data_IF_270709888731
#
_entry.id   IF_270709888731
#
_cell.length_a   1.000
_cell.length_b   1.000
_cell.length_c   1.000
_cell.angle_alpha   90.00
_cell.angle_beta   90.00
_cell.angle_gamma   90.00
#
_symmetry.space_group_name_H-M   'P 1'
#
loop_
_entity.id
_entity.type
_entity.pdbx_description
1 polymer ?
#
# COMPACT_ATOMS: atom_id res chain seq x y z
N UNK A 1 -18.31 -15.29 -4.56
CA UNK A 1 -17.15 -15.27 -3.72
C UNK A 1 -16.35 -14.26 -4.62
N UNK A 2 -16.55 -12.52 -4.60
CA UNK A 2 -16.26 -11.68 -5.79
C UNK A 2 -16.21 -10.37 -4.90
N UNK A 3 -16.72 -10.12 -3.47
CA UNK A 3 -16.55 -8.93 -2.90
C UNK A 3 -15.04 -8.07 -2.64
N UNK A 4 -13.92 -8.78 -2.86
CA UNK A 4 -12.91 -8.20 -1.96
C UNK A 4 -12.15 -7.54 -2.62
N UNK A 5 -12.18 -7.17 -4.19
CA UNK A 5 -11.06 -6.69 -4.75
C UNK A 5 -12.24 -5.12 -5.34
N UNK A 6 -11.93 -3.88 -5.11
CA UNK A 6 -12.22 -3.25 -5.00
C UNK A 6 -12.21 -2.17 -6.39
N UNK A 7 -12.84 -1.85 -7.27
CA UNK A 7 -12.15 -1.26 -8.22
C UNK A 7 -12.06 0.30 -8.21
N UNK A 8 -11.10 0.97 -8.22
CA UNK A 8 -10.65 1.98 -8.17
C UNK A 8 -10.11 2.44 -9.44
N UNK A 9 -10.22 3.96 -10.27
CA UNK A 9 -9.73 3.82 -11.52
C UNK A 9 -7.91 4.35 -11.72
N UNK A 10 -7.08 4.75 -10.33
CA UNK A 10 -6.26 5.04 -9.99
C UNK A 10 -5.51 4.96 -9.42
N UNK A 11 -6.14 3.85 -8.22
CA UNK A 11 -5.39 2.91 -7.34
C UNK A 11 -5.36 1.58 -7.40
N UNK A 12 -4.28 1.20 -7.11
CA UNK A 12 -3.50 -0.26 -7.83
C UNK A 12 -3.82 -0.68 -6.39
N UNK A 13 -4.03 -2.26 -6.76
CA UNK A 13 -4.12 -3.48 -5.85
C UNK A 13 -5.16 -3.11 -4.56
N UNK A 14 -5.83 -2.50 -4.94
CA UNK A 14 -6.79 -2.28 -3.14
C UNK A 14 -8.06 -2.89 -3.55
N UNK A 15 -7.91 -4.27 -1.84
CA UNK A 15 -8.58 -5.40 -1.57
C UNK A 15 -8.86 -5.15 0.40
N UNK A 16 -10.04 -6.01 -0.10
CA UNK A 16 -10.45 -5.65 1.51
C UNK A 16 -10.12 -7.79 2.03
N UNK A 17 -9.47 -7.53 3.02
CA UNK A 17 -8.74 -8.53 3.73
C UNK A 17 -10.13 -9.29 4.57
N UNK A 18 -11.01 -9.19 4.55
CA UNK A 18 -12.31 -9.93 5.11
C UNK A 18 -12.27 -11.44 4.53
N UNK A 19 -12.81 -12.30 5.96
CA UNK A 19 -12.74 -13.65 5.44
C UNK A 19 -10.67 -14.21 5.55
N UNK A 20 -10.06 -13.41 5.67
CA UNK A 20 -8.52 -14.22 5.77
C UNK A 20 -8.20 -14.21 7.14
N UNK A 21 -7.84 -15.78 7.32
CA UNK A 21 -7.49 -15.79 8.36
C UNK A 21 -6.62 -15.37 9.50
N UNK A 22 -7.40 -14.89 10.19
CA UNK A 22 -6.49 -13.90 11.52
C UNK A 22 -5.99 -14.89 13.06
N UNK A 23 -5.28 -15.48 12.82
CA UNK A 23 -4.69 -16.70 13.39
C UNK A 23 -6.04 -17.57 14.93
N UNK A 24 -5.82 -18.56 15.10
CA UNK A 24 -6.56 -19.29 16.64
C UNK A 24 -7.93 -19.98 15.49
N UNK A 25 -8.39 -19.80 14.93
CA UNK A 25 -9.49 -19.96 13.95
C UNK A 25 -10.64 -18.52 13.53
N UNK A 26 -9.79 -17.75 14.13
CA UNK A 26 -10.44 -16.72 13.81
C UNK A 26 -10.22 -16.20 12.16
N UNK A 27 -11.28 -15.36 11.57
CA UNK A 27 -11.24 -14.61 10.13
C UNK A 27 -11.32 -13.24 10.76
N UNK A 28 -10.98 -12.23 9.46
CA UNK A 28 -11.16 -10.87 9.72
C UNK A 28 -12.59 -10.57 9.17
N UNK A 29 -13.32 -9.97 9.95
CA UNK A 29 -14.54 -9.27 9.57
C UNK A 29 -14.63 -8.46 8.41
N UNK A 30 -15.64 -8.20 7.01
CA UNK A 30 -14.99 -7.83 6.07
C UNK A 30 -15.42 -6.41 6.63
N UNK A 31 -14.59 -5.44 5.51
CA UNK A 31 -14.88 -4.08 5.75
C UNK A 31 -14.00 -3.84 6.95
N UNK A 32 -13.01 -3.92 7.44
CA UNK A 32 -12.20 -3.65 8.73
C UNK A 32 -10.67 -3.32 8.52
N UNK A 33 -10.42 -4.52 7.88
CA UNK A 33 -8.81 -4.01 6.81
C UNK A 33 -8.37 -4.12 5.50
N UNK A 34 -8.14 -3.22 4.81
CA UNK A 34 -8.15 -3.28 3.55
C UNK A 34 -6.61 -2.78 3.43
N UNK A 35 -5.83 -2.93 1.82
CA UNK A 35 -4.23 -2.95 1.44
C UNK A 35 -4.82 -2.09 0.13
N UNK A 36 -3.97 -0.93 0.11
CA UNK A 36 -3.66 -0.53 -0.95
C UNK A 36 -2.59 -0.16 -1.98
N UNK A 37 -2.12 0.26 -2.84
CA UNK A 37 -0.87 0.93 -3.34
C UNK A 37 -0.97 2.22 -2.45
N UNK A 38 0.02 2.91 -3.09
CA UNK A 38 0.09 4.81 -2.74
C UNK A 38 -1.25 5.50 -2.88
N UNK A 39 -1.39 6.02 -2.89
CA UNK A 39 -3.14 7.30 -2.97
C UNK A 39 -2.51 8.59 -3.67
N UNK A 40 -1.28 9.01 -4.36
CA UNK A 40 -1.07 9.77 -4.71
C UNK A 40 -1.71 10.05 -6.29
N UNK A 41 -2.11 9.09 -6.71
CA UNK A 41 -2.90 8.88 -8.06
C UNK A 41 -4.12 9.08 -8.06
N UNK A 42 -5.05 8.75 -6.47
CA UNK A 42 -6.20 9.57 -6.52
C UNK A 42 -7.28 10.02 -7.39
N UNK A 43 -8.42 9.30 -8.04
CA UNK A 43 -9.12 10.52 -9.07
C UNK A 43 -10.03 10.96 -7.90
N UNK A 44 -10.89 11.98 -8.88
CA UNK A 44 -11.71 12.14 -7.84
C UNK A 44 -13.00 11.85 -7.38
N UNK A 45 -13.55 10.63 -8.38
CA UNK A 45 -14.13 9.50 -8.35
C UNK A 45 -13.65 8.41 -6.72
N UNK A 46 -12.52 8.50 -7.36
CA UNK A 46 -11.79 7.48 -6.42
C UNK A 46 -11.73 8.12 -4.52
N UNK A 47 -11.51 9.46 -4.63
CA UNK A 47 -11.51 10.03 -3.38
C UNK A 47 -13.25 9.68 -2.75
N UNK A 48 -14.34 10.22 -3.84
CA UNK A 48 -15.53 9.80 -2.74
C UNK A 48 -15.71 8.22 -2.71
N UNK A 49 -15.49 7.78 -3.50
CA UNK A 49 -15.14 5.98 -3.05
C UNK A 49 -14.57 6.11 -1.45
N UNK A 50 -13.45 6.09 -1.47
CA UNK A 50 -12.62 5.85 -0.36
C UNK A 50 -13.59 6.76 0.78
N UNK A 51 -13.83 7.76 0.68
CA UNK A 51 -15.31 8.64 1.43
C UNK A 51 -15.86 7.49 2.20
N UNK A 52 -16.73 7.08 1.15
CA UNK A 52 -17.79 6.35 1.59
C UNK A 52 -17.52 4.81 2.35
N UNK A 53 -16.39 4.49 2.20
CA UNK A 53 -15.39 3.13 2.90
C UNK A 53 -15.71 3.69 4.66
N UNK A 54 -15.77 4.84 4.58
CA UNK A 54 -15.09 5.42 6.36
C UNK A 54 -14.07 4.57 7.27
N UNK A 55 -12.88 5.07 6.13
CA UNK A 55 -11.69 4.75 6.41
C UNK A 55 -11.54 5.46 7.94
N UNK A 56 -11.14 4.78 9.01
CA UNK A 56 -10.99 5.66 10.30
C UNK A 56 -9.20 5.78 11.05
N UNK A 57 -8.60 4.79 9.82
CA UNK A 57 -7.32 4.89 9.96
C UNK A 57 -6.47 4.40 9.18
N UNK A 58 -5.53 5.06 8.77
CA UNK A 58 -4.14 5.01 7.42
C UNK A 58 -3.07 4.29 8.19
N UNK A 59 -2.40 3.51 7.95
CA UNK A 59 -0.88 3.25 8.21
C UNK A 59 0.05 3.27 6.84
N UNK A 60 0.58 4.44 6.59
CA UNK A 60 1.02 4.95 5.74
C UNK A 60 2.39 3.94 5.87
N UNK A 61 3.48 3.19 5.37
CA UNK A 61 4.23 2.53 5.56
C UNK A 61 5.39 2.78 4.38
N UNK A 62 5.24 4.09 3.34
CA UNK A 62 6.15 4.35 2.67
C UNK A 62 7.35 5.06 3.80
N UNK A 63 8.35 5.51 2.28
CA UNK A 63 9.84 5.88 3.32
C UNK A 63 8.91 7.84 3.59
N UNK A 64 10.08 8.43 4.32
CA UNK A 64 9.24 10.01 3.92
C UNK A 64 9.49 10.56 2.83
N UNK A 65 10.86 10.28 2.37
CA UNK A 65 10.78 10.50 0.51
C UNK A 65 9.56 10.44 -0.45
N UNK A 66 9.58 9.34 -0.32
CA UNK A 66 8.15 8.44 -0.75
C UNK A 66 7.08 9.29 -0.66
N UNK A 67 7.04 9.82 0.26
CA UNK A 67 5.77 10.54 0.50
C UNK A 67 5.48 12.19 -0.02
N UNK A 68 6.67 12.55 0.38
CA UNK A 68 7.14 13.93 -0.01
C UNK A 68 6.97 13.81 -1.86
N UNK A 69 7.42 13.21 -2.67
CA UNK A 69 7.62 13.06 -3.62
C UNK A 69 6.22 12.51 -4.36
N UNK A 70 5.22 11.66 -3.29
CA UNK A 70 4.29 11.21 -3.79
C UNK A 70 3.25 11.16 -2.81
N UNK A 71 2.87 12.83 -2.51
CA UNK A 71 1.58 13.00 -1.46
C UNK A 71 0.59 12.41 -2.05
N UNK A 72 -0.08 11.20 -0.76
CA UNK A 72 -1.17 10.63 -0.77
C UNK A 72 -2.69 11.91 -0.60
N UNK A 73 -3.15 11.31 -1.78
CA UNK A 73 -4.47 12.39 -1.87
C UNK A 73 -5.60 11.72 -0.81
N UNK A 74 -6.68 12.80 -0.53
CA UNK A 74 -7.21 12.68 1.02
C UNK A 74 -8.86 12.67 0.25
N UNK A 75 -10.01 11.98 0.99
CA UNK A 75 -11.49 12.70 0.57
C UNK A 75 -11.56 13.63 1.21
N UNK A 76 -12.36 14.36 0.98
CA UNK A 76 -13.06 16.23 1.65
C UNK A 76 -13.40 15.37 2.90
N UNK A 77 -12.96 16.26 3.99
CA UNK A 77 -13.42 16.03 5.66
C UNK A 77 -12.97 15.03 6.26
N UNK A 78 -11.84 13.95 5.11
CA UNK A 78 -11.19 12.88 6.07
C UNK A 78 -10.46 13.35 7.35
N UNK A 79 -10.75 12.74 8.39
CA UNK A 79 -10.49 12.80 10.04
C UNK A 79 -9.96 11.96 10.69
N UNK A 80 -9.88 10.92 9.90
CA UNK A 80 -8.95 9.70 10.20
C UNK A 80 -7.49 9.91 11.30
N UNK A 81 -7.17 8.80 11.52
CA UNK A 81 -5.60 9.04 12.19
C UNK A 81 -4.66 8.40 10.70
N UNK A 82 -3.65 9.11 10.76
CA UNK A 82 -2.53 8.70 9.79
C UNK A 82 -1.68 7.99 10.56
N UNK A 83 -1.00 6.99 10.19
CA UNK A 83 0.51 6.71 11.35
C UNK A 83 1.12 6.40 9.85
N UNK A 84 1.93 7.04 10.44
CA UNK A 84 3.80 7.72 9.61
C UNK A 84 4.77 7.15 10.45
N UNK A 85 5.50 6.29 9.35
CA UNK A 85 7.31 6.22 10.04
C UNK A 85 7.82 7.46 9.84
N UNK A 86 8.96 7.71 10.43
CA UNK A 86 10.03 8.85 10.17
C UNK A 86 11.31 8.88 10.16
N UNK A 87 11.57 7.40 9.79
CA UNK A 87 12.47 6.27 9.38
C UNK A 87 12.85 6.64 7.95
N UNK A 88 13.74 6.78 7.90
CA UNK A 88 14.19 6.97 6.11
C UNK A 88 15.83 6.54 6.31
N UNK A 89 15.93 5.53 5.55
CA UNK A 89 17.42 5.00 5.67
C UNK A 89 18.15 5.86 4.47
N UNK A 90 17.57 6.66 4.21
CA UNK A 90 18.44 7.56 3.01
C UNK A 90 18.72 7.09 2.09
N UNK A 91 19.06 5.56 1.49
CA UNK A 91 19.28 4.81 0.39
C UNK A 91 18.04 4.76 -0.62
N UNK A 92 18.58 4.65 -1.10
CA UNK A 92 17.77 3.99 -3.01
C UNK A 92 17.02 2.78 -3.00
N UNK A 93 16.01 2.63 -2.90
CA UNK A 93 14.88 1.53 -3.10
C UNK A 93 16.20 0.26 -3.13
N UNK A 94 16.20 -1.21 -2.65
CA UNK A 94 16.71 -2.51 -2.31
C UNK A 94 16.81 -2.85 -4.20
N UNK A 95 15.54 -2.75 -4.70
CA UNK A 95 15.17 -3.17 -6.40
C UNK A 95 16.09 -2.09 -7.26
N UNK A 96 16.03 -0.85 -7.21
CA UNK A 96 16.23 -0.17 -8.26
C UNK A 96 17.84 -0.36 -8.01
N UNK A 97 18.68 -0.45 -6.41
CA UNK A 97 19.90 -0.66 -6.70
C UNK A 97 20.70 -1.98 -7.44
N UNK A 98 19.93 -2.35 -7.18
CA UNK A 98 19.80 -3.90 -8.19
C UNK A 98 19.70 -3.52 -9.79
N UNK A 99 18.78 -2.84 -9.54
CA UNK A 99 18.52 -2.69 -11.82
C UNK A 99 18.82 -1.90 -12.12
N UNK A 100 20.56 -1.07 -11.62
CA UNK A 100 21.54 -0.11 -11.62
C UNK A 100 22.93 -0.59 -11.73
N UNK A 101 23.05 -1.78 -10.99
CA UNK A 101 24.11 -2.36 -10.55
C UNK A 101 24.66 -3.78 -10.30
N UNK A 102 23.41 -4.58 -10.94
CA UNK A 102 23.52 -6.11 -11.24
C UNK A 102 23.85 -6.15 -12.67
N UNK A 103 24.20 -7.20 -13.06
CA UNK A 103 23.94 -8.22 -14.41
C UNK A 103 22.57 -8.13 -15.08
N UNK A 104 21.41 -8.49 -14.23
CA UNK A 104 20.22 -8.36 -14.93
C UNK A 104 20.27 -9.63 -15.87
N UNK A 105 20.59 -10.73 -14.77
CA UNK A 105 20.47 -12.52 -15.43
C UNK A 105 19.43 -12.77 -14.11
N UNK A 106 18.74 -14.00 -14.60
CA UNK A 106 17.92 -14.96 -13.88
C UNK A 106 18.68 -15.04 -12.77
N UNK A 107 19.61 -15.77 -12.72
CA UNK A 107 20.44 -15.83 -11.39
C UNK A 107 20.75 -14.92 -10.84
N UNK A 108 21.04 -13.97 -11.06
CA UNK A 108 21.42 -12.56 -10.55
C UNK A 108 20.40 -12.29 -9.57
N UNK A 109 19.39 -12.31 -10.05
CA UNK A 109 17.23 -12.12 -9.60
C UNK A 109 17.62 -12.43 -8.55
N UNK A 110 17.73 -14.01 -8.72
CA UNK A 110 17.62 -15.12 -7.72
C UNK A 110 18.15 -14.63 -6.64
N UNK A 111 19.86 -14.55 -6.80
CA UNK A 111 20.14 -14.40 -5.69
C UNK A 111 20.11 -13.40 -4.59
N UNK A 112 19.77 -12.36 -5.89
CA UNK A 112 19.46 -10.64 -4.65
C UNK A 112 18.28 -10.99 -4.17
N UNK A 113 17.14 -12.14 -4.50
CA UNK A 113 15.89 -12.36 -3.74
C UNK A 113 16.13 -13.07 -2.59
N UNK A 114 16.76 -14.47 -2.07
CA UNK A 114 17.34 -15.11 -1.40
C UNK A 114 18.59 -15.07 -0.98
N UNK A 115 19.54 -14.14 -1.07
CA UNK A 115 20.24 -13.86 0.16
C UNK A 115 20.39 -12.78 1.00
N UNK A 116 20.10 -13.42 2.21
CA UNK A 116 19.42 -12.18 3.62
C UNK A 116 20.23 -11.97 4.20
#
# INVERSE_FOLDING_TARGET
MTGRIHRFDALDNFRDYGDYAAGSGRHIAPGRLFRSGHQARASAADLERLGALGIAAVVDLRRPSERRDQPSRRPPGFAGAVIESEHDDGGEAPHITFLRTADLTPESGRRFMTDT
#
